data_IF_556776171088
#
_entry.id   IF_556776171088
#
_cell.length_a   1.000
_cell.length_b   1.000
_cell.length_c   1.000
_cell.angle_alpha   90.00
_cell.angle_beta   90.00
_cell.angle_gamma   90.00
#
_symmetry.space_group_name_H-M   'P 1'
#
loop_
_entity.id
_entity.type
_entity.pdbx_description
1 polymer ?
#
# COMPACT_ATOMS: atom_id res chain seq x y z
N UNK A 1 -9.14 -23.69 -16.46
CA UNK A 1 -8.59 -23.10 -16.92
C UNK A 1 -8.82 -21.39 -16.40
N UNK A 2 -7.41 -21.38 -15.28
CA UNK A 2 -7.67 -19.88 -14.14
C UNK A 2 -6.39 -18.94 -15.47
N UNK A 3 -7.49 -17.68 -15.18
CA UNK A 3 -6.64 -16.78 -15.99
C UNK A 3 -6.18 -15.81 -14.80
N UNK A 4 -5.11 -15.29 -15.35
CA UNK A 4 -4.34 -13.77 -14.17
C UNK A 4 -4.96 -13.02 -15.57
N UNK A 5 -4.85 -11.20 -14.82
CA UNK A 5 -4.33 -10.42 -15.63
C UNK A 5 -2.89 -9.88 -16.13
N UNK A 6 -2.44 -9.45 -17.19
CA UNK A 6 -1.40 -8.89 -17.74
C UNK A 6 -1.27 -7.59 -17.27
N UNK A 7 0.48 -7.40 -17.72
CA UNK A 7 0.56 -6.60 -17.78
C UNK A 7 -0.42 -5.41 -18.18
N UNK A 8 -1.08 -5.07 -19.22
CA UNK A 8 -1.83 -3.94 -19.42
C UNK A 8 -3.33 -3.38 -19.22
N UNK A 9 -3.77 -4.17 -17.90
CA UNK A 9 -4.75 -3.92 -17.19
C UNK A 9 -6.07 -3.44 -17.71
N UNK A 10 -6.36 -4.37 -19.30
CA UNK A 10 -7.67 -4.27 -19.54
C UNK A 10 -8.71 -5.41 -19.26
N UNK A 11 -9.44 -5.74 -18.05
CA UNK A 11 -10.20 -6.52 -17.52
C UNK A 11 -11.21 -6.95 -18.57
N UNK A 12 -11.34 -5.67 -19.53
CA UNK A 12 -12.27 -5.85 -20.52
C UNK A 12 -12.08 -6.70 -22.18
N UNK A 13 -10.84 -6.43 -22.38
CA UNK A 13 -10.03 -7.13 -23.05
C UNK A 13 -9.87 -8.85 -23.15
N UNK A 14 -10.92 -9.44 -23.45
CA UNK A 14 -10.63 -11.06 -22.93
C UNK A 14 -8.97 -11.54 -23.56
N UNK A 15 -8.67 -10.95 -24.78
CA UNK A 15 -7.25 -11.45 -25.10
C UNK A 15 -6.09 -10.97 -24.58
N UNK A 16 -6.46 -10.39 -23.78
CA UNK A 16 -5.43 -9.55 -23.09
C UNK A 16 -5.24 -10.10 -21.68
N UNK A 17 -5.53 -11.52 -21.25
CA UNK A 17 -5.54 -12.11 -20.16
C UNK A 17 -4.89 -13.11 -20.32
N UNK A 18 -3.87 -13.30 -19.54
CA UNK A 18 -2.97 -14.01 -19.08
C UNK A 18 -3.80 -15.41 -19.30
N UNK A 19 -3.14 -16.73 -19.90
CA UNK A 19 -4.13 -17.89 -19.47
C UNK A 19 -2.85 -18.99 -18.85
N UNK A 20 -3.12 -19.53 -17.62
CA UNK A 20 -2.30 -19.91 -16.35
C UNK A 20 -1.85 -21.45 -17.16
N UNK A 21 -0.47 -21.56 -16.61
CA UNK A 21 -0.54 -23.10 -17.20
C UNK A 21 -0.93 -24.27 -15.78
N UNK A 22 -0.73 -25.59 -16.10
CA UNK A 22 -1.65 -26.54 -15.06
C UNK A 22 -1.16 -26.55 -13.83
N UNK A 23 0.22 -26.32 -13.78
CA UNK A 23 0.63 -26.00 -12.63
C UNK A 23 0.90 -24.64 -11.50
N UNK A 24 0.31 -23.62 -12.46
CA UNK A 24 0.52 -22.28 -11.89
C UNK A 24 -1.23 -21.75 -11.05
N UNK A 25 -1.24 -21.93 -9.87
CA UNK A 25 -2.45 -22.17 -9.17
C UNK A 25 -2.89 -20.72 -8.65
N UNK A 26 -1.56 -19.46 -8.83
CA UNK A 26 -1.46 -17.83 -8.15
C UNK A 26 -1.47 -17.27 -9.34
N UNK A 27 -2.07 -16.33 -9.19
CA UNK A 27 -1.55 -14.85 -9.93
C UNK A 27 -1.20 -13.90 -9.41
N UNK A 28 0.10 -13.21 -9.52
CA UNK A 28 1.01 -12.33 -9.02
C UNK A 28 0.93 -10.97 -9.08
N UNK A 29 0.89 -9.98 -8.61
CA UNK A 29 1.32 -8.41 -9.30
C UNK A 29 2.48 -8.39 -8.56
N UNK A 30 3.16 -8.03 -8.94
CA UNK A 30 4.45 -6.99 -8.75
C UNK A 30 4.72 -5.40 -9.01
N UNK A 31 4.56 -4.82 -8.18
CA UNK A 31 4.70 -2.89 -8.48
C UNK A 31 6.42 -2.96 -8.12
N UNK A 32 6.75 -2.00 -8.99
CA UNK A 32 8.35 -0.99 -8.59
C UNK A 32 7.71 0.67 -8.70
N UNK A 33 8.53 0.53 -7.79
CA UNK A 33 8.48 2.25 -7.14
C UNK A 33 10.03 2.80 -7.28
N UNK A 34 10.14 4.06 -7.92
CA UNK A 34 11.59 4.84 -7.58
C UNK A 34 10.65 6.06 -7.05
N UNK A 35 11.75 6.21 -5.73
CA UNK A 35 11.33 7.79 -5.36
C UNK A 35 9.57 7.82 -5.24
N UNK A 36 8.58 6.67 -4.32
CA UNK A 36 7.33 6.58 -4.28
C UNK A 36 6.27 7.04 -5.41
N UNK A 37 7.33 6.64 -6.87
CA UNK A 37 6.59 6.89 -8.20
C UNK A 37 6.56 5.44 -8.85
N UNK A 38 5.38 4.65 -9.37
CA UNK A 38 5.34 3.95 -9.77
C UNK A 38 5.87 3.93 -11.47
N UNK A 39 6.90 3.08 -11.54
CA UNK A 39 7.26 3.16 -12.66
C UNK A 39 7.27 1.93 -13.52
N UNK A 40 7.00 0.49 -12.94
CA UNK A 40 6.25 -0.61 -13.54
C UNK A 40 5.70 -1.56 -12.81
N UNK A 41 4.76 -2.31 -13.20
CA UNK A 41 3.28 -3.19 -12.96
C UNK A 41 4.01 -4.20 -13.74
N UNK A 42 4.21 -5.05 -13.33
CA UNK A 42 4.07 -6.91 -13.71
C UNK A 42 3.07 -7.96 -12.75
N UNK A 43 2.73 -8.35 -14.39
CA UNK A 43 1.24 -9.57 -13.81
C UNK A 43 1.81 -10.42 -14.47
N UNK A 44 1.51 -11.99 -13.41
CA UNK A 44 1.89 -13.16 -14.73
C UNK A 44 0.87 -14.05 -13.60
N UNK A 45 0.58 -15.39 -13.95
CA UNK A 45 0.61 -16.64 -13.71
C UNK A 45 1.75 -17.27 -12.88
N UNK A 46 1.82 -17.87 -11.85
CA UNK A 46 2.59 -18.00 -10.83
C UNK A 46 2.65 -19.90 -9.76
N UNK A 47 3.47 -20.41 -9.86
CA UNK A 47 3.23 -21.66 -9.48
C UNK A 47 3.63 -21.39 -8.05
N UNK A 48 4.26 -20.75 -7.27
CA UNK A 48 4.57 -20.54 -6.33
C UNK A 48 4.73 -18.73 -5.67
N UNK A 49 4.22 -18.24 -4.93
CA UNK A 49 4.10 -16.70 -4.91
C UNK A 49 4.81 -16.38 -2.82
N UNK A 50 5.34 -15.27 -2.68
CA UNK A 50 5.74 -14.95 -1.44
C UNK A 50 5.67 -13.47 -1.31
N UNK A 51 4.55 -12.91 -0.83
CA UNK A 51 4.15 -11.75 -0.44
C UNK A 51 5.39 -11.03 0.48
N UNK A 52 5.43 -9.67 -0.23
CA UNK A 52 6.71 -9.27 0.57
C UNK A 52 6.81 -7.39 -0.09
N UNK A 53 7.55 -6.97 0.52
CA UNK A 53 8.23 -6.05 -0.40
C UNK A 53 9.57 -5.58 0.07
N UNK A 54 10.03 -5.01 -1.11
CA UNK A 54 11.97 -4.91 -0.66
C UNK A 54 12.28 -3.15 -0.99
N UNK A 55 13.19 -2.77 -0.28
CA UNK A 55 13.29 -1.82 -0.39
C UNK A 55 14.99 -1.72 -0.86
N UNK A 56 15.37 -1.23 -1.49
CA UNK A 56 16.77 -0.86 -1.86
C UNK A 56 17.17 0.49 -2.44
N UNK A 57 18.62 1.01 -2.54
CA UNK A 57 18.87 2.15 -3.10
C UNK A 57 19.50 3.09 -1.95
N UNK A 58 20.62 4.12 -2.40
CA UNK A 58 21.35 4.87 -1.30
C UNK A 58 21.03 6.54 -2.45
N UNK A 59 20.68 7.24 -2.30
CA UNK A 59 19.91 8.86 -2.93
C UNK A 59 18.83 8.29 -3.24
N UNK A 60 18.31 7.49 -4.15
CA UNK A 60 16.81 6.90 -4.96
C UNK A 60 16.48 5.54 -4.67
N UNK A 61 15.50 5.64 -3.78
CA UNK A 61 14.97 4.37 -3.53
C UNK A 61 13.98 3.54 -4.16
N UNK A 62 14.44 2.68 -4.50
CA UNK A 62 13.53 1.66 -5.63
C UNK A 62 12.93 0.31 -4.09
N UNK A 63 11.67 0.71 -4.56
CA UNK A 63 10.85 -0.06 -3.57
C UNK A 63 9.92 -1.20 -4.53
N UNK A 64 10.29 -2.20 -4.07
CA UNK A 64 9.48 -3.86 -5.47
C UNK A 64 8.56 -4.62 -4.28
N UNK A 65 7.15 -4.49 -4.89
CA UNK A 65 6.10 -5.42 -3.52
C UNK A 65 5.60 -6.45 -4.94
N UNK A 66 5.32 -7.10 -4.13
CA UNK A 66 4.72 -8.47 -4.43
C UNK A 66 3.61 -9.14 -4.19
N UNK A 67 2.42 -9.03 -4.57
CA UNK A 67 1.19 -9.63 -3.61
C UNK A 67 0.68 -10.75 -4.67
N UNK A 68 -0.34 -11.85 -4.22
CA UNK A 68 -0.13 -12.83 -4.29
C UNK A 68 -1.80 -13.15 -3.91
N UNK A 69 -2.82 -14.00 -4.89
CA UNK A 69 -3.98 -14.52 -4.90
C UNK A 69 -4.62 -15.39 -5.55
N UNK A 70 -5.24 -16.26 -5.39
CA UNK A 70 -5.53 -17.36 -5.82
C UNK A 70 -6.70 -17.60 -6.83
N UNK A 71 -7.54 -16.76 -7.10
CA UNK A 71 -8.83 -16.34 -8.02
C UNK A 71 -8.66 -15.99 -9.20
N UNK A 72 -9.43 -16.34 -9.95
CA UNK A 72 -9.07 -15.74 -11.64
C UNK A 72 -9.44 -14.22 -11.58
N UNK A 73 -8.26 -13.47 -12.04
CA UNK A 73 -8.13 -12.37 -12.38
C UNK A 73 -7.94 -11.23 -11.33
N UNK A 74 -7.53 -12.25 -10.32
CA UNK A 74 -7.73 -11.33 -8.57
C UNK A 74 -6.21 -10.14 -8.49
N UNK A 75 -4.77 -10.40 -9.28
CA UNK A 75 -4.03 -9.63 -9.23
C UNK A 75 -4.68 -8.52 -10.13
N UNK A 76 -5.49 -7.61 -9.40
CA UNK A 76 -5.72 -6.51 -9.89
C UNK A 76 -5.62 -5.45 -8.43
N UNK A 77 -4.81 -5.41 -7.65
CA UNK A 77 -4.38 -4.61 -5.98
C UNK A 77 -4.42 -3.14 -6.51
N UNK A 78 -5.07 -2.72 -5.50
CA UNK A 78 -4.63 -1.01 -5.59
C UNK A 78 -3.34 -0.74 -5.33
N UNK A 79 -2.83 0.59 -5.52
CA UNK A 79 -1.89 1.05 -5.17
C UNK A 79 -1.44 0.74 -3.48
N UNK A 80 -2.73 1.09 -2.94
CA UNK A 80 -2.58 0.80 -1.32
C UNK A 80 -2.59 -0.05 -1.10
N UNK A 81 -3.13 -1.00 -1.33
CA UNK A 81 -3.17 -2.62 -0.99
C UNK A 81 -1.61 -3.34 -1.37
N UNK A 82 -0.82 -3.12 -2.16
CA UNK A 82 0.31 -3.56 -2.70
C UNK A 82 1.11 -2.96 -1.88
N UNK A 83 1.18 -1.57 -1.11
CA UNK A 83 2.59 -1.18 -0.14
C UNK A 83 1.55 -1.52 1.43
N UNK A 84 0.60 -2.44 1.66
CA UNK A 84 0.85 -1.99 2.90
C UNK A 84 1.51 -2.98 3.66
N UNK A 85 2.27 -4.08 3.21
CA UNK A 85 3.63 -4.85 4.15
C UNK A 85 4.27 -3.96 4.97
N UNK A 86 3.78 -3.61 6.07
CA UNK A 86 4.60 -3.47 7.15
C UNK A 86 5.45 -4.38 7.80
N UNK A 87 6.53 -4.39 7.03
CA UNK A 87 7.46 -5.10 7.63
C UNK A 87 7.93 -5.40 8.89
N UNK A 88 7.15 -6.28 9.52
CA UNK A 88 6.96 -6.75 10.79
C UNK A 88 8.91 -7.35 11.46
N UNK A 89 9.40 -6.72 10.50
CA UNK A 89 11.18 -7.02 10.89
C UNK A 89 11.74 -6.00 11.75
N UNK A 90 10.88 -4.90 12.35
CA UNK A 90 10.93 -4.16 13.33
C UNK A 90 9.95 -4.31 14.69
N UNK A 91 10.78 -4.94 15.99
CA UNK A 91 10.17 -5.00 16.68
C UNK A 91 9.76 -3.54 17.60
N UNK A 92 9.76 -2.50 16.98
CA UNK A 92 9.81 -0.73 17.43
C UNK A 92 8.23 -0.61 18.26
N UNK A 93 8.15 -0.71 19.24
CA UNK A 93 7.03 -0.11 20.28
C UNK A 93 6.36 1.13 19.31
N UNK A 94 5.32 1.04 18.04
CA UNK A 94 4.35 2.08 18.27
C UNK A 94 3.09 1.65 19.14
N UNK A 95 3.43 2.75 19.98
CA UNK A 95 2.72 3.46 21.08
C UNK A 95 1.37 3.43 19.81
N UNK A 96 -0.10 3.21 20.35
CA UNK A 96 -1.08 3.69 19.44
C UNK A 96 -1.07 5.11 19.77
N UNK A 97 -0.78 5.92 18.53
CA UNK A 97 -1.33 7.54 19.01
C UNK A 97 -2.68 7.00 18.19
N UNK A 98 -3.86 7.27 18.98
CA UNK A 98 -5.35 7.33 18.84
C UNK A 98 -5.16 8.94 18.56
N UNK A 99 -5.33 9.48 17.29
CA UNK A 99 -6.15 10.75 17.19
C UNK A 99 -7.22 10.84 17.68
N UNK A 100 -7.31 10.99 18.86
CA UNK A 100 -8.38 11.78 19.68
C UNK A 100 -8.70 12.90 19.40
N UNK A 101 -9.59 13.08 17.89
CA UNK A 101 -10.00 14.04 18.10
C UNK A 101 -10.47 15.08 19.15
N UNK A 102 -9.37 16.02 19.22
CA UNK A 102 -9.22 16.70 20.19
C UNK A 102 -10.44 17.74 20.05
N UNK A 103 -11.53 18.37 20.47
CA UNK A 103 -12.79 19.43 20.18
C UNK A 103 -11.61 20.18 20.21
N UNK A 104 -11.49 20.93 19.17
CA UNK A 104 -10.74 22.34 18.65
C UNK A 104 -11.59 23.81 19.40
N UNK A 105 -12.38 23.03 19.75
CA UNK A 105 -13.30 24.26 20.50
C UNK A 105 -12.68 24.64 21.98
N UNK A 106 -12.44 23.42 22.78
CA UNK A 106 -12.23 23.49 24.10
C UNK A 106 -10.73 23.89 24.32
N UNK A 107 -9.54 23.97 22.77
CA UNK A 107 -8.36 24.71 22.80
C UNK A 107 -8.83 26.24 22.37
N UNK A 108 -9.22 26.18 21.52
CA UNK A 108 -9.71 27.90 21.57
C UNK A 108 -10.53 28.32 22.92
N UNK A 109 -11.23 28.07 23.07
CA UNK A 109 -12.02 28.60 24.51
C UNK A 109 -10.77 28.68 25.81
N UNK A 110 -10.00 27.18 25.71
CA UNK A 110 -8.42 27.73 27.00
C UNK A 110 -7.90 28.93 26.18
N UNK A 111 -7.91 28.76 25.16
CA UNK A 111 -6.64 30.48 24.32
C UNK A 111 -7.35 31.47 25.21
N UNK A 112 -8.86 31.62 24.78
CA UNK A 112 -9.45 33.13 24.74
C UNK A 112 -9.80 33.44 26.26
N UNK A 113 -9.83 32.38 27.12
CA UNK A 113 -9.13 32.23 28.75
C UNK A 113 -8.33 32.65 29.25
N UNK A 114 -7.28 32.52 28.33
CA UNK A 114 -5.62 32.59 28.88
C UNK A 114 -5.24 34.63 28.61
N UNK A 115 -5.84 34.34 27.10
CA UNK A 115 -5.81 35.78 26.69
C UNK A 115 -6.60 36.82 27.66
N UNK A 116 -7.89 36.76 27.87
CA UNK A 116 -8.46 37.25 28.86
C UNK A 116 -7.90 37.72 29.67
N UNK A 117 -7.40 36.51 30.63
CA UNK A 117 -7.03 36.93 32.45
C UNK A 117 -5.24 37.45 31.85
N UNK A 118 -4.64 37.21 30.76
CA UNK A 118 -3.69 38.44 30.46
C UNK A 118 -3.85 39.46 30.54
N UNK A 119 -5.15 39.91 29.97
CA UNK A 119 -5.67 41.16 29.25
C UNK A 119 -5.95 42.32 30.58
N UNK A 120 -6.24 41.51 32.21
CA UNK A 120 -6.45 41.74 33.21
C UNK A 120 -5.44 41.88 34.15
N UNK A 121 -4.63 41.24 33.96
CA UNK A 121 -3.54 41.45 34.77
C UNK A 121 -2.48 42.28 34.11
N UNK A 122 -1.97 42.77 33.35
CA UNK A 122 -1.31 44.13 32.34
C UNK A 122 -2.34 45.28 32.34
#
# INVERSE_FOLDING_TARGET
MDYCLSKYKLKEDMRLRTPCAIHENLCMSVIKFINNRIVDIERDCVNSCSQQCFETGYGITVKRCIRCCNTSLCNDFSIDEMDIIKIKLFKTTSTNFEFKNFEINKVIIIFYFFYFFFSIIC
#
